data_IF_649646059174
#
_entry.id   IF_649646059174
#
_cell.length_a   1.000
_cell.length_b   1.000
_cell.length_c   1.000
_cell.angle_alpha   90.00
_cell.angle_beta   90.00
_cell.angle_gamma   90.00
#
_symmetry.space_group_name_H-M   'P 1'
#
loop_
_entity.id
_entity.type
_entity.pdbx_description
1 polymer ?
2 polymer ?
3 water ?
#
loop_
_entity_poly.entity_id
_entity_poly.type
_entity_poly.pdbx_seq_one_letter_code
_entity_poly.pdbx_strand_id
2 'polyribonucleotide' 'UGCGAAUUCGCUU' ?
#
# COMPACT_ATOMS: atom_id res chain seq x y z
N UNK A 3 -5.80 6.99 33.52
CA UNK A 3 -4.40 6.67 33.20
C UNK A 3 -3.94 7.48 31.99
N UNK A 4 -2.70 8.00 32.05
CA UNK A 4 -2.05 8.72 30.95
C UNK A 4 -1.71 7.82 29.77
N UNK A 5 -0.91 8.33 28.84
CA UNK A 5 -0.61 7.63 27.60
C UNK A 5 0.88 7.51 27.30
N UNK A 6 1.23 6.47 26.57
CA UNK A 6 2.60 6.27 26.12
C UNK A 6 2.59 6.16 24.61
N UNK A 7 3.49 6.89 23.96
CA UNK A 7 3.52 6.89 22.51
C UNK A 7 4.91 6.47 22.02
N UNK A 8 4.96 5.35 21.30
CA UNK A 8 6.22 4.85 20.76
C UNK A 8 6.26 4.97 19.24
N UNK A 9 7.45 5.27 18.72
CA UNK A 9 7.70 5.22 17.28
C UNK A 9 8.25 3.84 16.91
N UNK A 10 7.66 3.22 15.90
CA UNK A 10 8.24 2.01 15.30
C UNK A 10 9.29 2.43 14.27
N UNK A 11 10.52 2.61 14.72
CA UNK A 11 11.59 3.03 13.85
C UNK A 11 11.95 1.97 12.84
N UNK A 12 11.98 2.35 11.56
CA UNK A 12 12.40 1.43 10.50
C UNK A 12 13.57 1.96 9.69
N UNK A 13 14.59 1.12 9.49
CA UNK A 13 15.69 1.44 8.59
C UNK A 13 16.02 0.22 7.74
N UNK A 14 16.31 0.43 6.47
CA UNK A 14 16.74 -0.65 5.60
C UNK A 14 18.23 -0.71 5.77
N UNK A 15 18.67 -1.55 6.69
CA UNK A 15 20.07 -1.61 7.06
C UNK A 15 20.81 -2.44 6.06
N UNK A 16 20.10 -3.38 5.44
CA UNK A 16 20.68 -4.22 4.38
C UNK A 16 19.77 -4.33 3.16
N UNK A 17 20.11 -3.61 2.10
CA UNK A 17 19.26 -3.64 0.89
C UNK A 17 19.44 -4.95 0.14
N UNK A 18 18.34 -5.45 -0.42
CA UNK A 18 18.34 -6.67 -1.22
C UNK A 18 19.46 -6.63 -2.24
N UNK A 19 20.37 -7.60 -2.19
CA UNK A 19 21.47 -7.67 -3.17
C UNK A 19 20.92 -8.13 -4.54
N UNK A 20 21.67 -7.86 -5.62
CA UNK A 20 21.20 -8.15 -6.96
C UNK A 20 20.81 -9.62 -7.14
N UNK A 21 21.55 -10.51 -6.48
CA UNK A 21 21.33 -11.94 -6.61
C UNK A 21 20.11 -12.46 -5.87
N UNK A 22 19.36 -11.57 -5.22
CA UNK A 22 18.14 -12.00 -4.54
C UNK A 22 16.96 -11.18 -5.04
N UNK A 23 17.25 -10.22 -5.92
CA UNK A 23 16.19 -9.42 -6.51
C UNK A 23 15.58 -10.11 -7.74
N UNK A 24 15.00 -11.28 -7.50
CA UNK A 24 14.46 -12.12 -8.56
C UNK A 24 13.37 -11.43 -9.35
N UNK A 25 12.45 -10.78 -8.64
CA UNK A 25 11.38 -10.05 -9.29
C UNK A 25 11.82 -8.67 -9.72
N UNK A 26 13.14 -8.50 -9.86
CA UNK A 26 13.80 -7.27 -10.33
C UNK A 26 13.21 -5.93 -9.89
N UNK A 27 12.91 -5.83 -8.59
CA UNK A 27 12.25 -4.67 -8.04
C UNK A 27 13.13 -3.47 -7.74
N UNK A 28 12.46 -2.34 -7.50
CA UNK A 28 13.09 -1.13 -7.01
C UNK A 28 13.11 -1.24 -5.50
N UNK A 29 14.20 -0.84 -4.87
CA UNK A 29 14.25 -0.94 -3.41
C UNK A 29 13.72 0.32 -2.72
N UNK A 30 12.97 0.15 -1.65
CA UNK A 30 12.23 1.25 -1.02
C UNK A 30 12.53 1.48 0.45
N UNK A 31 13.66 2.15 0.75
CA UNK A 31 14.02 2.43 2.15
C UNK A 31 12.89 3.13 2.90
N UNK A 32 12.46 2.56 4.04
CA UNK A 32 11.33 3.13 4.77
C UNK A 32 11.70 4.51 5.26
N UNK A 33 12.99 4.69 5.52
CA UNK A 33 13.46 5.91 6.15
C UNK A 33 13.37 7.08 5.20
N UNK A 34 13.05 6.82 3.95
CA UNK A 34 12.94 7.86 2.93
C UNK A 34 11.64 8.67 2.98
N UNK A 35 10.64 8.16 3.68
CA UNK A 35 9.38 8.87 3.84
C UNK A 35 9.08 9.08 5.33
N UNK A 36 8.73 10.31 5.69
CA UNK A 36 8.61 10.66 7.11
C UNK A 36 7.43 10.00 7.83
N UNK A 37 6.33 9.76 7.10
CA UNK A 37 5.18 9.12 7.74
C UNK A 37 5.48 7.65 8.03
N UNK A 38 4.93 7.14 9.12
CA UNK A 38 5.26 5.80 9.59
C UNK A 38 4.27 5.43 10.67
N UNK A 39 4.49 4.30 11.32
CA UNK A 39 3.57 3.88 12.35
C UNK A 39 4.11 4.03 13.77
N UNK A 40 3.23 3.83 14.73
CA UNK A 40 3.56 3.99 16.14
C UNK A 40 2.59 3.26 17.05
N UNK A 41 2.98 3.11 18.31
CA UNK A 41 2.15 2.39 19.25
C UNK A 41 1.74 3.27 20.41
N UNK A 42 0.44 3.32 20.66
CA UNK A 42 -0.09 4.06 21.78
C UNK A 42 -0.56 3.09 22.82
N UNK A 43 0.02 3.18 24.00
CA UNK A 43 -0.22 2.21 25.07
C UNK A 43 -0.67 2.89 26.35
N UNK A 44 -1.14 2.08 27.30
CA UNK A 44 -1.45 2.56 28.63
C UNK A 44 -0.29 2.22 29.54
N UNK A 45 0.14 0.95 29.49
CA UNK A 45 1.34 0.48 30.19
C UNK A 45 2.56 0.70 29.30
N UNK A 46 3.70 1.07 29.88
CA UNK A 46 4.91 1.27 29.07
C UNK A 46 5.44 -0.03 28.45
N UNK A 47 6.32 0.11 27.45
CA UNK A 47 6.88 -1.03 26.74
C UNK A 47 8.29 -1.32 27.24
N UNK A 48 8.58 -2.59 27.54
CA UNK A 48 9.94 -2.98 27.92
C UNK A 48 10.85 -2.81 26.71
N UNK A 49 11.93 -2.05 26.85
CA UNK A 49 12.83 -1.79 25.72
C UNK A 49 13.30 -3.10 25.08
N UNK A 50 12.73 -3.43 23.92
CA UNK A 50 13.10 -4.65 23.20
C UNK A 50 14.35 -4.39 22.39
N UNK A 51 15.18 -5.43 22.18
CA UNK A 51 16.32 -5.18 21.29
C UNK A 51 15.91 -5.02 19.83
N UNK A 52 16.80 -4.40 19.05
CA UNK A 52 16.67 -4.30 17.60
C UNK A 52 16.45 -5.69 17.01
N UNK A 53 15.53 -5.79 16.06
CA UNK A 53 15.32 -7.03 15.34
C UNK A 53 14.93 -6.76 13.88
N UNK A 54 15.34 -7.67 12.98
CA UNK A 54 15.09 -7.54 11.54
C UNK A 54 13.70 -8.00 11.13
N UNK A 55 13.08 -7.29 10.18
CA UNK A 55 11.99 -7.86 9.38
C UNK A 55 12.51 -7.95 7.96
N UNK A 56 12.20 -9.05 7.31
CA UNK A 56 12.68 -9.27 5.95
C UNK A 56 11.62 -8.87 4.91
N UNK A 57 11.86 -7.75 4.26
CA UNK A 57 10.86 -7.18 3.36
C UNK A 57 11.33 -7.21 1.93
N UNK A 58 10.44 -6.82 1.03
CA UNK A 58 10.74 -6.83 -0.38
C UNK A 58 12.03 -6.11 -0.71
N UNK A 59 12.34 -5.05 0.03
CA UNK A 59 13.47 -4.19 -0.34
C UNK A 59 14.79 -4.64 0.26
N UNK A 60 14.72 -5.51 1.26
CA UNK A 60 15.91 -5.90 1.99
C UNK A 60 15.58 -6.08 3.46
N UNK A 61 16.62 -6.17 4.28
CA UNK A 61 16.47 -6.37 5.72
C UNK A 61 16.28 -5.03 6.43
N UNK A 62 15.09 -4.83 6.98
CA UNK A 62 14.76 -3.63 7.75
C UNK A 62 14.95 -3.91 9.23
N UNK A 63 15.81 -3.13 9.91
CA UNK A 63 15.94 -3.18 11.39
C UNK A 63 14.82 -2.42 12.06
N UNK A 64 14.04 -3.13 12.88
CA UNK A 64 12.95 -2.48 13.61
C UNK A 64 13.45 -2.06 14.98
N UNK A 65 13.11 -0.84 15.39
CA UNK A 65 13.46 -0.41 16.76
C UNK A 65 12.28 0.31 17.39
N UNK A 66 11.98 0.01 18.65
CA UNK A 66 10.86 0.65 19.33
C UNK A 66 11.34 1.75 20.27
N UNK A 67 11.19 3.00 19.84
CA UNK A 67 11.65 4.13 20.64
C UNK A 67 10.48 4.90 21.24
N UNK A 68 10.73 5.47 22.41
CA UNK A 68 9.73 6.25 23.11
C UNK A 68 9.58 7.63 22.46
N UNK A 69 8.35 7.99 22.10
CA UNK A 69 8.11 9.33 21.57
C UNK A 69 7.57 10.26 22.66
N UNK A 70 6.59 9.80 23.42
CA UNK A 70 6.08 10.59 24.54
C UNK A 70 5.58 9.71 25.69
N UNK A 71 5.20 10.34 26.79
CA UNK A 71 4.62 9.63 27.91
C UNK A 71 3.91 10.58 28.87
N UNK A 72 2.96 10.03 29.63
CA UNK A 72 2.32 10.77 30.70
C UNK A 72 1.44 11.92 30.22
N UNK A 73 1.06 11.86 28.95
CA UNK A 73 0.17 12.85 28.40
C UNK A 73 -1.25 12.29 28.36
N UNK A 74 -2.20 13.13 27.98
CA UNK A 74 -3.59 12.71 27.93
C UNK A 74 -4.13 12.82 26.52
N UNK A 75 -5.23 12.13 26.27
CA UNK A 75 -5.93 12.24 24.99
C UNK A 75 -7.43 12.21 25.24
N UNK A 76 -8.16 13.00 24.46
CA UNK A 76 -9.61 13.11 24.58
C UNK A 76 -10.29 11.85 24.08
N UNK A 77 -11.54 11.66 24.48
CA UNK A 77 -12.30 10.50 24.03
C UNK A 77 -12.41 10.52 22.51
N UNK A 78 -12.74 11.68 21.95
CA UNK A 78 -12.93 11.83 20.51
C UNK A 78 -11.65 11.42 19.78
N UNK A 79 -10.52 11.80 20.34
CA UNK A 79 -9.23 11.44 19.77
C UNK A 79 -8.95 9.96 19.84
N UNK A 80 -9.26 9.35 20.98
CA UNK A 80 -9.08 7.92 21.14
C UNK A 80 -10.00 7.16 20.20
N UNK A 81 -11.25 7.62 20.07
CA UNK A 81 -12.18 7.03 19.11
C UNK A 81 -11.64 7.04 17.68
N UNK A 82 -10.89 8.08 17.34
CA UNK A 82 -10.31 8.20 16.01
C UNK A 82 -9.14 7.24 15.83
N UNK A 83 -8.17 7.29 16.74
CA UNK A 83 -7.04 6.36 16.76
C UNK A 83 -7.54 4.90 16.66
N UNK A 84 -8.55 4.60 17.48
CA UNK A 84 -9.18 3.29 17.50
C UNK A 84 -9.75 2.85 16.15
N UNK A 85 -10.60 3.69 15.57
CA UNK A 85 -11.23 3.37 14.30
C UNK A 85 -10.15 3.07 13.27
N UNK A 86 -9.16 3.95 13.21
CA UNK A 86 -7.99 3.73 12.36
C UNK A 86 -7.32 2.38 12.61
N UNK A 87 -7.13 2.03 13.87
CA UNK A 87 -6.49 0.77 14.21
C UNK A 87 -7.25 -0.38 13.56
N UNK A 88 -8.55 -0.45 13.82
CA UNK A 88 -9.40 -1.48 13.21
C UNK A 88 -9.34 -1.44 11.67
N UNK A 89 -9.16 -0.25 11.11
CA UNK A 89 -9.13 -0.12 9.67
C UNK A 89 -7.87 -0.73 9.09
N UNK A 90 -6.75 -0.54 9.77
CA UNK A 90 -5.47 -1.05 9.30
C UNK A 90 -5.48 -2.57 9.18
N UNK A 91 -6.17 -3.25 10.08
CA UNK A 91 -6.09 -4.70 10.10
C UNK A 91 -7.24 -5.37 9.35
N UNK A 92 -8.41 -4.75 9.40
CA UNK A 92 -9.57 -5.29 8.70
C UNK A 92 -9.54 -4.94 7.21
N UNK A 93 -9.13 -3.72 6.89
CA UNK A 93 -9.19 -3.26 5.49
C UNK A 93 -7.86 -3.21 4.74
N UNK A 94 -6.80 -2.71 5.37
CA UNK A 94 -5.51 -2.62 4.69
C UNK A 94 -4.84 -3.99 4.57
N UNK A 95 -4.78 -4.72 5.69
CA UNK A 95 -4.09 -6.02 5.76
C UNK A 95 -5.07 -7.17 5.63
N UNK A 96 -6.34 -6.89 5.91
CA UNK A 96 -7.42 -7.87 5.80
C UNK A 96 -7.17 -9.04 6.75
N UNK A 97 -6.67 -8.71 7.92
CA UNK A 97 -6.33 -9.69 8.93
C UNK A 97 -7.57 -10.07 9.74
N UNK A 113 -1.71 -1.95 21.84
CA UNK A 113 -3.02 -1.45 22.27
C UNK A 113 -3.64 -0.59 21.17
N UNK A 114 -2.84 0.31 20.61
CA UNK A 114 -3.24 1.05 19.43
C UNK A 114 -2.09 1.38 18.49
N UNK A 115 -2.25 0.97 17.24
CA UNK A 115 -1.30 1.29 16.19
C UNK A 115 -1.88 2.47 15.41
N UNK A 116 -1.05 3.47 15.15
CA UNK A 116 -1.48 4.72 14.58
C UNK A 116 -0.34 5.29 13.74
N UNK A 117 -0.65 6.23 12.80
CA UNK A 117 0.39 6.85 11.97
C UNK A 117 1.02 8.08 12.64
N UNK A 118 2.34 8.20 12.50
CA UNK A 118 3.05 9.38 12.95
C UNK A 118 3.60 10.10 11.73
N UNK A 119 3.84 11.40 11.88
CA UNK A 119 4.40 12.22 10.79
C UNK A 119 4.91 13.54 11.36
N UNK A 120 6.01 14.04 10.79
CA UNK A 120 6.59 15.32 11.22
C UNK A 120 5.69 16.51 10.90
N UNK A 121 6.16 17.72 11.21
CA UNK A 121 5.38 18.95 11.07
C UNK A 121 5.98 19.90 10.03
N UNK A 126 10.61 16.20 14.70
CA UNK A 126 9.57 15.93 15.68
C UNK A 126 8.38 15.14 15.11
N UNK A 127 8.44 13.81 15.25
CA UNK A 127 7.33 12.94 14.89
C UNK A 127 6.13 13.16 15.80
N UNK A 128 4.92 13.12 15.24
CA UNK A 128 3.72 13.12 16.07
C UNK A 128 2.54 12.42 15.40
N UNK A 129 1.47 12.22 16.16
CA UNK A 129 0.23 11.62 15.66
C UNK A 129 -0.30 12.37 14.44
N UNK A 130 -0.50 11.64 13.35
CA UNK A 130 -0.98 12.27 12.13
C UNK A 130 -2.49 12.23 12.07
N UNK A 131 -3.12 13.06 12.90
CA UNK A 131 -4.57 13.20 12.93
C UNK A 131 -5.17 13.60 11.58
N UNK A 132 -4.49 14.51 10.88
CA UNK A 132 -5.00 14.98 9.59
C UNK A 132 -5.10 13.81 8.63
N UNK A 133 -4.04 13.00 8.61
CA UNK A 133 -4.00 11.83 7.74
C UNK A 133 -5.16 10.92 8.06
N UNK A 134 -5.46 10.79 9.34
CA UNK A 134 -6.55 9.94 9.76
C UNK A 134 -7.87 10.52 9.28
N UNK A 135 -8.05 11.81 9.51
CA UNK A 135 -9.22 12.52 8.99
C UNK A 135 -9.38 12.34 7.49
N UNK A 136 -8.28 12.34 6.74
CA UNK A 136 -8.36 12.10 5.30
C UNK A 136 -8.79 10.66 4.96
N UNK A 137 -8.29 9.67 5.70
CA UNK A 137 -8.72 8.30 5.47
C UNK A 137 -10.23 8.17 5.70
N UNK A 138 -10.71 8.71 6.81
CA UNK A 138 -12.14 8.68 7.11
C UNK A 138 -12.97 9.38 6.01
N UNK A 139 -12.37 10.33 5.33
CA UNK A 139 -13.08 11.19 4.36
C UNK A 139 -13.02 10.66 2.93
N UNK A 140 -11.97 9.90 2.61
CA UNK A 140 -11.76 9.38 1.27
C UNK A 140 -12.83 8.38 0.84
N UNK A 141 -13.17 8.40 -0.45
CA UNK A 141 -14.19 7.52 -1.01
C UNK A 141 -13.62 6.19 -1.47
N UNK A 142 -12.29 6.09 -1.55
CA UNK A 142 -11.64 4.84 -1.96
C UNK A 142 -11.03 4.09 -0.77
N UNK A 143 -11.54 4.37 0.43
CA UNK A 143 -11.01 3.78 1.65
C UNK A 143 -11.51 2.37 1.93
N UNK A 144 -12.73 2.04 1.52
CA UNK A 144 -13.33 0.72 1.79
C UNK A 144 -13.35 -0.17 0.56
N UNK A 145 -13.72 0.41 -0.59
CA UNK A 145 -13.76 -0.33 -1.84
C UNK A 145 -13.48 0.52 -3.06
N UNK A 146 -14.40 0.50 -4.02
CA UNK A 146 -14.22 1.16 -5.31
C UNK A 146 -15.20 2.31 -5.51
N UNK A 147 -14.68 3.54 -5.67
CA UNK A 147 -15.51 4.74 -5.79
C UNK A 147 -16.05 4.93 -7.21
N UNK A 148 -17.21 5.57 -7.34
CA UNK A 148 -17.78 5.85 -8.65
C UNK A 148 -17.35 7.23 -9.16
N UNK A 149 -17.26 7.35 -10.49
CA UNK A 149 -16.83 8.59 -11.13
C UNK A 149 -17.69 8.88 -12.36
N UNK A 150 -17.76 10.14 -12.75
CA UNK A 150 -18.50 10.50 -13.97
C UNK A 150 -17.60 11.13 -15.05
N UNK A 151 -16.75 10.32 -15.67
CA UNK A 151 -15.93 10.79 -16.79
C UNK A 151 -16.77 10.84 -18.04
N UNK A 152 -16.72 11.99 -18.71
CA UNK A 152 -17.41 12.20 -19.98
C UNK A 152 -16.49 12.94 -20.92
N UNK A 153 -16.93 13.16 -22.16
CA UNK A 153 -16.15 13.91 -23.14
C UNK A 153 -15.85 15.32 -22.63
N UNK A 154 -16.88 15.98 -22.11
CA UNK A 154 -16.76 17.32 -21.56
C UNK A 154 -16.04 17.37 -20.21
N UNK A 155 -16.12 16.29 -19.44
CA UNK A 155 -15.34 16.17 -18.19
C UNK A 155 -14.41 14.96 -18.21
N UNK A 156 -13.33 15.04 -18.99
CA UNK A 156 -12.41 13.92 -19.23
C UNK A 156 -11.62 13.52 -17.98
N UNK A 157 -11.12 12.29 -17.97
CA UNK A 157 -10.17 11.89 -16.96
C UNK A 157 -8.89 12.68 -17.18
N UNK A 158 -8.39 13.29 -16.11
CA UNK A 158 -7.14 14.05 -16.21
C UNK A 158 -6.04 13.32 -15.46
N UNK A 159 -4.89 13.16 -16.11
CA UNK A 159 -3.77 12.46 -15.51
C UNK A 159 -2.74 13.40 -14.91
N UNK A 160 -2.65 13.43 -13.58
CA UNK A 160 -1.52 14.10 -12.95
C UNK A 160 -0.51 13.05 -12.49
N UNK A 161 0.68 13.13 -13.06
CA UNK A 161 1.74 12.17 -12.79
C UNK A 161 1.96 11.99 -11.30
N UNK A 162 1.91 13.10 -10.57
CA UNK A 162 2.18 13.11 -9.13
C UNK A 162 1.29 12.17 -8.34
N UNK A 163 0.06 11.97 -8.79
CA UNK A 163 -0.87 11.10 -8.07
C UNK A 163 -0.58 9.61 -8.24
N UNK A 164 0.52 9.27 -8.90
CA UNK A 164 0.79 7.88 -9.18
C UNK A 164 2.24 7.55 -8.83
N UNK A 165 2.95 8.55 -8.31
CA UNK A 165 4.31 8.35 -7.78
C UNK A 165 4.37 7.36 -6.59
N UNK A 166 3.80 7.77 -5.45
CA UNK A 166 3.67 6.93 -4.27
C UNK A 166 2.26 6.36 -4.13
N UNK A 167 1.74 5.68 -5.13
CA UNK A 167 0.33 5.26 -5.06
C UNK A 167 0.04 3.75 -5.05
N UNK A 168 -1.16 3.43 -4.60
CA UNK A 168 -1.68 2.07 -4.57
C UNK A 168 -3.05 2.19 -5.22
N UNK A 169 -3.27 1.44 -6.30
CA UNK A 169 -4.49 1.58 -7.06
C UNK A 169 -5.30 0.30 -7.01
N UNK A 170 -6.57 0.37 -7.39
CA UNK A 170 -7.37 -0.82 -7.56
C UNK A 170 -8.20 -0.68 -8.82
N UNK A 171 -8.43 -1.80 -9.51
CA UNK A 171 -9.30 -1.81 -10.70
C UNK A 171 -10.73 -1.45 -10.31
N UNK A 172 -11.38 -0.58 -11.08
CA UNK A 172 -12.73 -0.14 -10.74
C UNK A 172 -13.79 -1.07 -11.30
N UNK A 173 -13.35 -1.99 -12.14
CA UNK A 173 -14.24 -2.68 -13.05
C UNK A 173 -14.35 -4.17 -12.81
N UNK A 174 -13.83 -4.62 -11.67
CA UNK A 174 -13.91 -6.03 -11.28
C UNK A 174 -13.57 -6.18 -9.82
N UNK A 175 -14.01 -7.31 -9.25
CA UNK A 175 -13.78 -7.63 -7.84
C UNK A 175 -14.39 -6.58 -6.94
N UNK A 176 -15.67 -6.36 -7.11
CA UNK A 176 -16.40 -5.37 -6.31
C UNK A 176 -16.36 -5.75 -4.83
N UNK A 177 -16.57 -7.02 -4.53
CA UNK A 177 -16.59 -7.48 -3.16
C UNK A 177 -15.20 -7.56 -2.54
N UNK A 178 -14.19 -7.97 -3.30
CA UNK A 178 -12.84 -8.10 -2.76
C UNK A 178 -11.79 -7.49 -3.66
N UNK A 179 -11.75 -6.16 -3.73
CA UNK A 179 -10.79 -5.47 -4.60
C UNK A 179 -9.32 -5.83 -4.36
N UNK A 180 -8.66 -6.20 -5.43
CA UNK A 180 -7.22 -6.32 -5.47
C UNK A 180 -6.59 -4.94 -5.45
N UNK A 181 -5.45 -4.80 -4.78
CA UNK A 181 -4.76 -3.52 -4.69
C UNK A 181 -3.36 -3.72 -5.22
N UNK A 182 -2.84 -2.71 -5.90
CA UNK A 182 -1.56 -2.85 -6.59
C UNK A 182 -0.71 -1.64 -6.35
N UNK A 183 0.58 -1.86 -6.12
CA UNK A 183 1.54 -0.78 -6.08
C UNK A 183 1.71 -0.28 -7.51
N UNK A 184 1.78 1.04 -7.70
CA UNK A 184 2.23 1.55 -8.98
C UNK A 184 3.74 1.44 -8.99
N UNK A 185 4.25 0.61 -9.90
CA UNK A 185 5.66 0.26 -9.95
C UNK A 185 6.40 1.09 -10.99
N UNK A 186 5.72 1.39 -12.09
CA UNK A 186 6.30 2.23 -13.13
C UNK A 186 5.20 2.97 -13.90
N UNK A 187 5.49 4.19 -14.27
CA UNK A 187 4.62 4.92 -15.17
C UNK A 187 5.23 4.83 -16.55
N UNK A 188 4.53 4.18 -17.45
CA UNK A 188 5.01 4.03 -18.82
C UNK A 188 4.50 5.15 -19.68
N UNK A 189 5.31 6.19 -19.83
CA UNK A 189 4.87 7.37 -20.55
C UNK A 189 4.97 7.17 -22.05
N UNK A 190 5.66 6.10 -22.44
CA UNK A 190 5.79 5.74 -23.85
C UNK A 190 4.61 4.91 -24.32
N UNK A 191 3.63 4.73 -23.45
CA UNK A 191 2.48 3.90 -23.78
C UNK A 191 1.15 4.67 -23.67
N UNK A 192 0.17 4.24 -24.46
CA UNK A 192 -1.17 4.84 -24.40
C UNK A 192 -2.17 3.73 -24.50
N UNK A 193 -3.43 4.00 -24.14
CA UNK A 193 -4.45 2.95 -24.32
C UNK A 193 -4.57 2.51 -25.77
N UNK A 194 -3.94 3.24 -26.68
CA UNK A 194 -3.99 2.89 -28.10
C UNK A 194 -2.75 2.14 -28.52
N UNK A 195 -1.84 1.91 -27.58
CA UNK A 195 -0.68 1.08 -27.86
C UNK A 195 -1.13 -0.37 -28.01
N UNK A 196 -0.34 -1.17 -28.73
CA UNK A 196 -0.73 -2.54 -29.05
C UNK A 196 -0.87 -3.40 -27.79
N UNK A 197 -1.94 -4.17 -27.78
CA UNK A 197 -2.28 -5.02 -26.65
C UNK A 197 -1.49 -6.32 -26.76
N UNK A 198 -0.97 -6.80 -25.62
CA UNK A 198 -0.17 -8.04 -25.52
C UNK A 198 -0.82 -9.22 -26.24
N UNK A 199 -1.94 -9.72 -25.72
CA UNK A 199 -2.70 -10.79 -26.37
C UNK A 199 -3.15 -10.41 -27.78
N UNK A 200 -3.13 -11.38 -28.70
CA UNK A 200 -3.46 -11.13 -30.11
C UNK A 200 -4.91 -10.72 -30.36
N UNK A 201 -5.85 -11.35 -29.64
CA UNK A 201 -7.29 -11.14 -29.86
C UNK A 201 -7.82 -9.69 -29.72
N UNK A 202 -6.96 -8.76 -29.32
CA UNK A 202 -7.33 -7.34 -29.24
C UNK A 202 -6.21 -6.47 -29.82
N UNK A 203 -6.60 -5.43 -30.56
CA UNK A 203 -5.60 -4.60 -31.20
C UNK A 203 -4.92 -3.69 -30.18
N UNK A 204 -5.72 -3.22 -29.24
CA UNK A 204 -5.28 -2.20 -28.31
C UNK A 204 -5.84 -2.44 -26.92
N UNK A 205 -5.22 -1.80 -25.95
CA UNK A 205 -5.76 -1.72 -24.59
C UNK A 205 -7.20 -1.22 -24.54
N UNK A 206 -7.51 -0.19 -25.34
CA UNK A 206 -8.83 0.41 -25.33
C UNK A 206 -9.86 -0.57 -25.86
N UNK A 207 -9.48 -1.27 -26.91
CA UNK A 207 -10.37 -2.26 -27.48
C UNK A 207 -10.62 -3.39 -26.48
N UNK A 208 -9.58 -3.80 -25.77
CA UNK A 208 -9.71 -4.90 -24.84
C UNK A 208 -10.75 -4.58 -23.77
N UNK A 209 -10.61 -3.42 -23.16
CA UNK A 209 -11.54 -2.99 -22.12
C UNK A 209 -12.95 -2.69 -22.63
N UNK A 210 -13.04 -2.33 -23.92
CA UNK A 210 -14.33 -2.08 -24.53
C UNK A 210 -15.00 -3.39 -24.86
N UNK A 211 -14.34 -4.23 -25.64
CA UNK A 211 -14.95 -5.50 -26.05
C UNK A 211 -15.30 -6.34 -24.82
N UNK A 212 -14.39 -6.40 -23.86
CA UNK A 212 -14.54 -7.27 -22.69
C UNK A 212 -15.41 -6.70 -21.58
N UNK A 213 -15.08 -5.49 -21.11
CA UNK A 213 -15.80 -4.92 -19.96
C UNK A 213 -16.77 -3.82 -20.37
N UNK A 214 -16.79 -3.48 -21.64
CA UNK A 214 -17.63 -2.40 -22.16
C UNK A 214 -17.31 -1.04 -21.54
N UNK A 215 -16.02 -0.74 -21.44
CA UNK A 215 -15.58 0.53 -20.86
C UNK A 215 -15.08 1.47 -21.95
N UNK A 216 -15.60 2.70 -21.93
CA UNK A 216 -15.15 3.75 -22.84
C UNK A 216 -14.12 4.63 -22.16
N UNK A 217 -13.06 5.00 -22.88
CA UNK A 217 -12.02 5.84 -22.30
C UNK A 217 -12.14 7.29 -22.78
N UNK A 218 -12.11 8.23 -21.85
CA UNK A 218 -12.24 9.65 -22.19
C UNK A 218 -10.86 10.31 -22.27
N UNK A 219 -9.81 9.50 -22.23
CA UNK A 219 -8.45 10.01 -22.33
C UNK A 219 -7.59 8.98 -23.00
N UNK A 220 -7.14 9.30 -24.21
CA UNK A 220 -6.35 8.36 -25.00
C UNK A 220 -4.91 8.85 -25.16
N UNK A 221 -4.44 9.62 -24.18
CA UNK A 221 -3.05 10.08 -24.18
C UNK A 221 -2.33 9.69 -22.91
N UNK A 222 -3.10 9.23 -21.93
CA UNK A 222 -2.56 8.85 -20.64
C UNK A 222 -1.48 7.79 -20.74
N UNK A 223 -0.50 7.86 -19.85
CA UNK A 223 0.48 6.78 -19.76
C UNK A 223 -0.21 5.55 -19.19
N UNK A 224 0.42 4.39 -19.33
CA UNK A 224 -0.11 3.19 -18.69
C UNK A 224 0.71 2.88 -17.45
N UNK A 225 0.18 1.98 -16.62
CA UNK A 225 0.79 1.73 -15.31
C UNK A 225 1.34 0.31 -15.14
N UNK A 226 2.57 0.22 -14.64
CA UNK A 226 3.14 -1.04 -14.21
C UNK A 226 2.70 -1.33 -12.79
N UNK A 227 2.41 -2.59 -12.48
CA UNK A 227 1.87 -2.89 -11.16
C UNK A 227 2.60 -4.01 -10.42
N UNK A 228 2.40 -4.06 -9.10
CA UNK A 228 3.01 -5.05 -8.23
C UNK A 228 2.03 -5.32 -7.09
N UNK A 229 1.64 -6.58 -6.90
CA UNK A 229 0.62 -6.94 -5.91
C UNK A 229 1.06 -6.49 -4.52
N UNK A 230 0.11 -6.06 -3.69
CA UNK A 230 0.42 -5.56 -2.36
C UNK A 230 0.42 -6.67 -1.33
N UNK A 231 -0.11 -7.83 -1.72
CA UNK A 231 -0.24 -8.98 -0.83
C UNK A 231 1.11 -9.41 -0.25
N UNK A 232 1.12 -9.91 0.98
CA UNK A 232 2.35 -10.34 1.64
C UNK A 232 2.12 -11.50 2.61
N UNK A 233 3.21 -12.20 2.95
CA UNK A 233 3.17 -13.19 4.03
C UNK A 233 3.16 -12.48 5.37
N UNK A 234 2.23 -12.87 6.24
CA UNK A 234 2.15 -12.31 7.59
C UNK A 234 3.50 -12.19 8.28
N UNK A 235 4.22 -13.30 8.33
CA UNK A 235 5.45 -13.40 9.12
C UNK A 235 6.73 -13.17 8.33
N UNK A 236 7.40 -12.07 8.62
CA UNK A 236 8.60 -11.66 7.91
C UNK A 236 9.85 -11.74 8.75
N UNK A 237 9.72 -12.35 9.92
CA UNK A 237 10.84 -12.41 10.87
C UNK A 237 12.01 -13.28 10.38
N UNK A 238 11.73 -14.14 9.41
CA UNK A 238 12.72 -14.95 8.70
C UNK A 238 12.73 -14.62 7.21
N UNK A 239 13.92 -14.74 6.56
CA UNK A 239 14.06 -14.55 5.10
C UNK A 239 13.39 -15.68 4.31
N UNK A 251 9.34 -25.83 -2.82
CA UNK A 251 8.04 -25.28 -3.18
C UNK A 251 7.15 -26.32 -3.85
N UNK A 252 5.95 -26.52 -3.29
CA UNK A 252 5.03 -27.58 -3.72
C UNK A 252 4.32 -27.26 -5.04
N UNK A 253 3.30 -28.06 -5.37
CA UNK A 253 2.45 -27.82 -6.55
C UNK A 253 1.57 -26.57 -6.39
N UNK A 254 1.45 -26.09 -5.15
CA UNK A 254 0.63 -24.93 -4.80
C UNK A 254 1.36 -23.62 -5.10
N UNK A 255 2.67 -23.62 -4.89
CA UNK A 255 3.49 -22.49 -5.30
C UNK A 255 3.78 -22.59 -6.80
N UNK A 256 3.54 -23.76 -7.39
CA UNK A 256 3.77 -23.98 -8.81
C UNK A 256 2.67 -23.39 -9.68
N UNK A 257 1.46 -23.32 -9.13
CA UNK A 257 0.33 -22.69 -9.81
C UNK A 257 0.27 -21.21 -9.46
N UNK A 258 0.36 -20.89 -8.17
CA UNK A 258 0.47 -19.49 -7.73
C UNK A 258 1.69 -18.80 -8.33
N UNK A 259 2.54 -19.57 -9.00
CA UNK A 259 3.70 -19.02 -9.69
C UNK A 259 3.23 -18.24 -10.88
N UNK A 260 2.81 -18.96 -11.92
CA UNK A 260 2.30 -18.35 -13.14
C UNK A 260 1.23 -17.28 -12.86
N UNK A 261 0.35 -17.55 -11.89
CA UNK A 261 -0.67 -16.59 -11.50
C UNK A 261 -0.08 -15.27 -11.01
N UNK A 262 0.68 -15.34 -9.92
CA UNK A 262 1.25 -14.14 -9.30
C UNK A 262 2.22 -13.44 -10.25
N UNK A 263 2.78 -14.20 -11.17
CA UNK A 263 3.67 -13.65 -12.18
C UNK A 263 2.90 -12.85 -13.23
N UNK A 264 1.75 -13.37 -13.67
CA UNK A 264 0.94 -12.71 -14.68
C UNK A 264 0.33 -11.43 -14.10
N UNK A 265 -0.01 -11.50 -12.82
CA UNK A 265 -0.56 -10.37 -12.12
C UNK A 265 0.38 -9.19 -12.18
N UNK A 266 1.65 -9.46 -11.88
CA UNK A 266 2.68 -8.43 -11.89
C UNK A 266 3.21 -8.09 -13.27
N UNK A 267 2.73 -8.80 -14.29
CA UNK A 267 3.06 -8.45 -15.68
C UNK A 267 1.94 -7.61 -16.32
N UNK A 268 0.86 -7.42 -15.55
CA UNK A 268 -0.31 -6.69 -15.99
C UNK A 268 -0.03 -5.20 -16.16
N UNK A 269 -0.53 -4.60 -17.25
CA UNK A 269 -0.36 -3.17 -17.48
C UNK A 269 -1.70 -2.47 -17.30
N UNK A 270 -1.80 -1.56 -16.32
CA UNK A 270 -3.10 -0.94 -16.04
C UNK A 270 -3.30 0.46 -16.61
N UNK A 271 -4.57 0.79 -16.86
CA UNK A 271 -5.00 2.09 -17.34
C UNK A 271 -5.52 2.94 -16.19
N UNK A 272 -4.85 4.05 -15.88
CA UNK A 272 -5.22 4.92 -14.75
C UNK A 272 -6.71 5.27 -14.72
N UNK A 273 -7.30 5.69 -15.85
CA UNK A 273 -8.73 6.07 -15.88
C UNK A 273 -9.63 4.97 -15.33
N UNK A 274 -9.13 3.73 -15.36
CA UNK A 274 -9.91 2.58 -14.91
C UNK A 274 -9.57 2.18 -13.47
N UNK A 275 -8.63 2.89 -12.87
CA UNK A 275 -8.22 2.58 -11.52
C UNK A 275 -8.51 3.71 -10.53
N UNK A 276 -8.98 3.32 -9.35
CA UNK A 276 -9.12 4.19 -8.20
C UNK A 276 -7.82 4.27 -7.42
N UNK A 277 -7.47 5.45 -6.94
CA UNK A 277 -6.27 5.59 -6.09
C UNK A 277 -6.63 5.39 -4.62
N UNK A 278 -5.88 4.54 -3.93
CA UNK A 278 -6.18 4.24 -2.53
C UNK A 278 -5.67 5.39 -1.68
N UNK A 279 -6.47 5.80 -0.68
CA UNK A 279 -6.07 6.86 0.26
C UNK A 279 -4.73 6.59 0.95
N UNK A 280 -4.46 5.34 1.37
CA UNK A 280 -3.17 5.01 1.96
C UNK A 280 -2.09 5.04 0.88
N UNK A 281 -1.05 5.87 1.07
CA UNK A 281 0.04 5.89 0.09
C UNK A 281 0.83 4.61 0.07
N UNK A 282 1.50 4.34 -1.05
CA UNK A 282 2.25 3.12 -1.20
C UNK A 282 3.36 2.93 -0.14
N UNK A 283 4.22 3.94 0.01
CA UNK A 283 5.36 3.85 0.94
C UNK A 283 4.97 3.56 2.39
N UNK A 284 3.75 3.91 2.79
CA UNK A 284 3.25 3.53 4.11
C UNK A 284 2.63 2.15 4.09
N UNK A 285 2.15 1.73 2.91
CA UNK A 285 1.56 0.41 2.76
C UNK A 285 2.70 -0.58 2.96
N UNK A 286 3.86 -0.22 2.42
CA UNK A 286 5.07 -0.98 2.61
C UNK A 286 5.41 -1.17 4.09
N UNK A 287 5.17 -0.14 4.88
CA UNK A 287 5.50 -0.20 6.30
C UNK A 287 4.41 -0.94 7.05
N UNK A 288 3.16 -0.71 6.68
CA UNK A 288 2.04 -1.39 7.35
C UNK A 288 2.16 -2.90 7.34
N UNK A 289 2.73 -3.46 6.28
CA UNK A 289 2.74 -4.91 6.15
C UNK A 289 3.78 -5.60 7.03
N UNK A 290 4.65 -4.79 7.64
CA UNK A 290 5.57 -5.26 8.69
C UNK A 290 4.89 -5.34 10.04
N UNK A 291 3.68 -4.80 10.14
CA UNK A 291 3.05 -4.66 11.45
C UNK A 291 2.71 -5.98 12.11
N UNK A 292 2.14 -6.95 11.36
CA UNK A 292 1.84 -8.19 12.07
C UNK A 292 3.07 -8.91 12.61
N UNK A 293 4.20 -8.81 11.90
CA UNK A 293 5.46 -9.35 12.38
C UNK A 293 5.81 -8.71 13.71
N UNK A 294 5.82 -7.39 13.69
CA UNK A 294 6.34 -6.60 14.79
C UNK A 294 5.55 -6.77 16.09
N UNK A 295 4.23 -6.83 15.97
CA UNK A 295 3.37 -7.01 17.14
C UNK A 295 3.48 -8.41 17.70
N UNK A 296 3.69 -9.38 16.82
CA UNK A 296 3.90 -10.76 17.26
C UNK A 296 5.19 -10.82 18.10
N UNK A 297 6.28 -10.31 17.53
CA UNK A 297 7.54 -10.11 18.22
C UNK A 297 7.40 -9.46 19.61
N UNK A 298 6.66 -8.35 19.67
CA UNK A 298 6.47 -7.63 20.94
C UNK A 298 5.62 -8.35 21.97
N UNK A 299 4.73 -9.24 21.55
CA UNK A 299 3.88 -9.93 22.51
C UNK A 299 4.58 -11.13 23.15
N UNK A 300 5.70 -11.56 22.56
CA UNK A 300 6.46 -12.71 23.08
C UNK A 300 7.63 -12.27 23.94
#
# INVERSE_FOLDING_TARGET
SDQPCYLYVIGMVLTTPLPDELNFRRRKLYPPEDTTRCFGILTAKPIPQIPHFPVYTRSGEVTISIELAASGFMLSLQMLELITRLHQYIFSHILRLEKPALEFKPTDADSAYCVLPLNVVNDSSTLDIDFKFMEDIEKSEARIGIPSTKYTKETPFVFKLEDYQDAVIIPRYRNFDQPHRFYVADVYTDLTPLSKFPSPEYETFAEYYKTKYNLDLTNLNQPLLDVDHTSSRLNLLTPRHLNQKGKALPLSSAEKRKAKWESLQNKQILVPELCAIHPIPASLWRKAVCLPSILYRLHCLL
#
